data_IF_764706903280
#
_entry.id   IF_764706903280
#
_cell.length_a   1.000
_cell.length_b   1.000
_cell.length_c   1.000
_cell.angle_alpha   90.00
_cell.angle_beta   90.00
_cell.angle_gamma   90.00
#
_symmetry.space_group_name_H-M   'P 1'
#
loop_
_entity.id
_entity.type
_entity.pdbx_description
1 polymer ?
#
# COMPACT_ATOMS: atom_id res chain seq x y z
N UNK A 1 -11.45 -2.01 38.76
CA UNK A 1 -12.14 -0.97 38.74
C UNK A 1 -11.64 -0.01 37.35
N UNK A 2 -12.16 0.75 36.60
CA UNK A 2 -11.68 1.53 35.88
C UNK A 2 -10.51 1.96 36.36
N UNK A 3 -10.36 2.80 37.28
CA UNK A 3 -9.15 3.09 37.55
C UNK A 3 -8.38 2.97 38.05
N UNK A 4 -8.32 1.03 38.48
CA UNK A 4 -6.90 0.31 38.61
C UNK A 4 -6.41 -0.28 37.11
N UNK A 5 -7.22 -0.13 36.13
CA UNK A 5 -7.27 -0.56 34.73
C UNK A 5 -6.53 0.18 34.25
N UNK A 6 -6.47 1.52 34.33
CA UNK A 6 -5.72 2.90 34.06
C UNK A 6 -4.24 3.37 34.72
N UNK A 7 -4.12 2.81 35.96
CA UNK A 7 -2.52 2.75 36.09
C UNK A 7 -2.09 1.64 35.59
N UNK A 8 -2.68 0.72 35.39
CA UNK A 8 -1.38 -0.70 34.70
C UNK A 8 -1.61 -0.19 32.95
N UNK A 9 -2.41 0.35 32.21
CA UNK A 9 -2.32 0.79 30.81
C UNK A 9 -1.49 1.92 30.69
N UNK A 10 -1.41 3.26 31.25
CA UNK A 10 -1.37 4.08 31.27
C UNK A 10 0.29 4.05 30.58
N UNK A 11 1.20 3.37 31.63
CA UNK A 11 3.16 3.32 31.31
C UNK A 11 3.18 2.76 30.16
N UNK A 12 2.00 1.38 29.68
CA UNK A 12 2.19 0.75 28.66
C UNK A 12 2.04 1.58 27.29
N UNK A 13 0.93 2.66 27.52
CA UNK A 13 0.60 3.30 26.80
C UNK A 13 1.77 4.55 26.33
N UNK A 14 2.09 4.77 26.90
CA UNK A 14 2.99 6.44 27.11
C UNK A 14 4.30 6.25 27.78
N UNK A 15 4.72 5.06 27.99
CA UNK A 15 5.77 4.76 28.28
C UNK A 15 6.92 4.13 27.85
N UNK A 16 7.78 4.59 26.10
CA UNK A 16 8.36 3.55 25.40
C UNK A 16 9.49 2.70 26.26
N UNK A 17 10.17 2.90 27.52
CA UNK A 17 10.63 1.91 28.24
C UNK A 17 10.04 0.87 29.01
N UNK A 18 8.95 1.14 29.15
CA UNK A 18 8.02 -0.21 29.50
C UNK A 18 7.36 -0.71 28.14
N UNK A 19 7.26 -0.22 27.16
CA UNK A 19 6.26 -1.02 25.83
C UNK A 19 7.61 0.09 24.65
N UNK A 20 8.19 -0.70 23.94
CA UNK A 20 8.63 0.82 22.60
C UNK A 20 7.42 0.69 21.50
N UNK A 21 7.05 1.87 20.89
CA UNK A 21 6.45 2.35 20.24
C UNK A 21 6.67 1.22 18.71
N UNK A 22 5.36 1.12 17.93
CA UNK A 22 5.34 -0.21 17.08
C UNK A 22 6.53 0.03 16.32
N UNK A 23 7.06 1.54 15.54
CA UNK A 23 7.85 1.37 14.74
C UNK A 23 8.26 3.00 14.66
N UNK A 24 9.90 2.86 15.55
CA UNK A 24 10.94 4.01 15.93
C UNK A 24 11.49 4.69 14.85
N UNK A 25 11.00 6.14 14.82
CA UNK A 25 11.99 6.50 13.97
C UNK A 25 13.04 7.56 14.19
N UNK A 26 13.26 7.19 15.55
CA UNK A 26 14.59 8.25 16.65
C UNK A 26 15.78 8.29 15.72
N UNK A 27 16.17 9.37 15.82
CA UNK A 27 17.77 9.41 14.90
C UNK A 27 18.12 8.85 16.11
N UNK A 28 19.59 8.65 15.82
CA UNK A 28 20.62 8.05 16.43
C UNK A 28 20.09 7.35 17.60
N UNK A 29 19.39 6.17 17.11
CA UNK A 29 19.28 4.83 17.80
C UNK A 29 19.36 3.77 16.92
N UNK A 30 19.18 2.59 17.53
CA UNK A 30 19.13 1.23 16.80
C UNK A 30 17.17 1.30 16.45
N UNK A 31 16.86 1.23 15.45
CA UNK A 31 15.53 1.55 15.16
C UNK A 31 14.72 0.17 14.92
N UNK A 32 15.94 -0.55 14.75
CA UNK A 32 15.19 -2.61 14.95
C UNK A 32 14.95 -3.05 16.48
N UNK A 33 15.91 -2.10 17.40
CA UNK A 33 15.88 -2.94 19.07
C UNK A 33 15.01 -1.70 19.58
N UNK A 34 14.43 -0.38 19.28
CA UNK A 34 14.14 0.00 19.69
C UNK A 34 12.00 0.83 19.09
N UNK A 35 11.72 -0.37 18.16
CA UNK A 35 10.56 -1.28 17.73
C UNK A 35 10.23 -2.02 18.19
N UNK A 36 8.55 -2.12 18.34
CA UNK A 36 7.95 -3.43 18.83
C UNK A 36 7.18 -4.08 17.44
N UNK A 37 8.38 -4.12 16.30
CA UNK A 37 7.60 -4.76 14.74
C UNK A 37 7.85 -5.97 15.40
N UNK A 38 7.62 -7.47 14.39
CA UNK A 38 8.01 -9.16 14.61
C UNK A 38 8.69 -9.17 13.39
N UNK A 39 9.41 -8.34 12.35
CA UNK A 39 10.35 -9.01 11.49
C UNK A 39 11.59 -9.34 11.96
N UNK A 40 12.18 -9.14 12.89
CA UNK A 40 13.47 -9.24 13.42
C UNK A 40 13.60 -9.85 14.64
N UNK A 41 14.77 -10.70 14.45
CA UNK A 41 14.80 -12.01 15.81
C UNK A 41 16.63 -11.86 16.18
N UNK A 42 16.76 -11.29 17.32
CA UNK A 42 18.13 -11.47 17.70
C UNK A 42 19.08 -10.32 16.87
N UNK A 43 18.77 -10.03 15.72
CA UNK A 43 18.99 -8.91 15.19
C UNK A 43 19.44 -7.48 15.49
N UNK A 44 20.19 -6.21 15.25
CA UNK A 44 20.56 -5.25 15.11
C UNK A 44 20.56 -4.39 13.63
N UNK A 45 19.92 -3.35 13.75
CA UNK A 45 19.82 -2.75 12.28
C UNK A 45 21.10 -2.71 11.59
N UNK A 46 21.96 -2.84 12.45
CA UNK A 46 23.41 -2.95 11.66
C UNK A 46 23.70 -4.24 10.76
N UNK A 47 23.08 -5.08 11.34
CA UNK A 47 23.24 -6.86 11.09
C UNK A 47 22.01 -6.29 10.00
N UNK A 48 21.03 -6.24 9.86
CA UNK A 48 19.93 -6.11 8.95
C UNK A 48 20.79 -5.46 7.78
N UNK A 49 21.14 -3.98 7.92
CA UNK A 49 21.89 -3.51 6.54
C UNK A 49 22.69 -3.68 5.93
N UNK A 50 23.76 -4.40 7.08
CA UNK A 50 24.96 -5.10 6.26
C UNK A 50 24.43 -6.65 5.65
N UNK A 51 23.37 -7.20 5.68
CA UNK A 51 22.99 -8.24 5.57
C UNK A 51 22.16 -7.97 4.09
N UNK A 52 21.60 -7.34 4.06
CA UNK A 52 20.86 -6.68 2.16
C UNK A 52 21.95 -6.22 1.89
N UNK A 53 22.82 -5.25 2.18
CA UNK A 53 23.68 -4.68 1.56
C UNK A 53 24.91 -5.62 1.02
N UNK A 54 25.29 -7.32 1.13
CA UNK A 54 25.99 -8.05 0.83
C UNK A 54 24.96 -8.90 -0.02
N UNK A 55 23.79 -8.77 -0.61
CA UNK A 55 23.45 -9.65 -1.72
C UNK A 55 22.30 -8.64 -2.48
N UNK A 56 22.26 -7.22 -2.29
CA UNK A 56 21.92 -6.45 -3.43
C UNK A 56 23.09 -6.40 -4.43
N UNK A 57 22.48 -5.96 -6.16
CA UNK A 57 23.84 -5.43 -6.98
C UNK A 57 23.25 -4.30 -7.12
N UNK A 58 24.22 -3.88 -6.68
CA UNK A 58 24.15 -2.09 -7.46
C UNK A 58 23.67 -2.01 -8.68
N UNK A 59 24.16 -2.50 -9.56
CA UNK A 59 24.18 -2.25 -10.80
C UNK A 59 22.96 -3.07 -11.61
N UNK A 60 21.78 -3.18 -11.06
CA UNK A 60 21.26 -4.14 -11.49
C UNK A 60 19.87 -2.74 -11.55
N UNK A 61 19.46 -2.54 -12.89
CA UNK A 61 18.43 -2.07 -13.57
C UNK A 61 16.94 -2.63 -12.90
N UNK A 62 17.25 -3.44 -12.70
CA UNK A 62 15.31 -4.12 -11.90
C UNK A 62 15.69 -4.79 -10.98
N UNK A 63 15.66 -3.90 -9.80
CA UNK A 63 16.18 -4.09 -8.38
C UNK A 63 14.90 -4.83 -8.05
N UNK A 64 15.57 -5.80 -6.86
CA UNK A 64 14.47 -6.17 -6.17
C UNK A 64 13.93 -5.72 -5.01
N UNK A 65 12.86 -5.77 -4.40
CA UNK A 65 12.76 -5.30 -2.73
C UNK A 65 13.03 -6.44 -1.73
N UNK A 66 13.91 -6.39 -2.21
CA UNK A 66 14.71 -7.43 -0.76
C UNK A 66 14.14 -7.32 0.43
N UNK A 67 13.62 -8.64 0.95
CA UNK A 67 13.35 -8.27 2.61
C UNK A 67 12.10 -8.10 2.65
N UNK A 68 11.03 -8.18 1.16
CA UNK A 68 9.53 -7.72 1.17
C UNK A 68 8.31 -9.00 1.90
N UNK A 69 8.75 -10.20 1.55
CA UNK A 69 7.93 -11.41 2.30
C UNK A 69 8.74 -12.52 2.77
N UNK A 70 9.83 -11.50 4.05
CA UNK A 70 10.45 -12.38 4.83
C UNK A 70 10.71 -11.72 6.13
N UNK A 71 10.86 -12.72 6.95
CA UNK A 71 11.48 -11.77 8.58
C UNK A 71 13.19 -12.17 8.41
N UNK A 72 14.07 -11.69 9.62
CA UNK A 72 15.47 -11.89 9.59
C UNK A 72 15.77 -12.14 10.88
N UNK A 73 16.55 -13.63 11.17
CA UNK A 73 16.82 -14.01 12.89
C UNK A 73 18.22 -14.06 12.50
N UNK A 74 18.49 -14.18 14.23
CA UNK A 74 20.24 -14.56 14.54
C UNK A 74 20.13 -15.77 14.84
N UNK A 75 20.80 -16.79 15.13
CA UNK A 75 20.79 -18.11 15.38
C UNK A 75 22.47 -18.50 15.09
N UNK A 76 22.76 -18.82 16.45
CA UNK A 76 24.00 -19.13 16.77
C UNK A 76 24.83 -18.23 16.02
N UNK A 77 24.86 -16.85 15.85
CA UNK A 77 25.87 -15.53 15.25
C UNK A 77 25.83 -15.28 13.32
N UNK A 78 24.84 -16.87 13.03
CA UNK A 78 24.34 -16.92 11.95
C UNK A 78 23.33 -15.88 11.72
N UNK A 79 23.00 -14.91 10.51
CA UNK A 79 21.83 -14.49 10.29
C UNK A 79 20.89 -15.35 8.96
N UNK A 80 19.74 -15.38 9.69
CA UNK A 80 18.67 -16.37 8.65
C UNK A 80 17.96 -15.51 7.79
N UNK A 81 17.23 -15.65 6.72
CA UNK A 81 16.10 -14.45 5.85
C UNK A 81 15.26 -15.93 6.03
N UNK A 82 13.71 -15.82 6.52
CA UNK A 82 13.38 -16.97 6.45
C UNK A 82 11.93 -16.14 5.25
N UNK A 83 11.70 -16.95 4.19
CA UNK A 83 10.67 -16.48 3.08
C UNK A 83 9.51 -17.14 3.81
N UNK A 84 8.59 -15.61 3.42
CA UNK A 84 7.34 -16.81 3.34
C UNK A 84 6.60 -17.15 2.38
N UNK A 85 6.10 -18.34 2.18
CA UNK A 85 5.87 -18.90 1.36
C UNK A 85 4.85 -19.99 1.30
N UNK A 86 4.41 -20.69 0.30
CA UNK A 86 3.56 -21.99 0.62
C UNK A 86 4.42 -23.02 1.92
N UNK A 87 5.33 -23.60 1.70
CA UNK A 87 6.18 -23.80 2.52
C UNK A 87 6.88 -23.18 3.78
N UNK A 88 6.86 -21.77 3.98
CA UNK A 88 7.35 -20.95 4.98
C UNK A 88 6.85 -21.09 6.47
N UNK A 89 6.91 -19.87 7.42
CA UNK A 89 6.77 -19.75 8.67
C UNK A 89 4.55 -19.33 8.64
N UNK A 90 4.16 -18.76 7.66
CA UNK A 90 2.96 -18.41 7.42
C UNK A 90 2.02 -19.82 6.17
N UNK A 91 2.68 -21.27 5.90
CA UNK A 91 2.14 -21.77 5.13
C UNK A 91 0.94 -22.28 4.94
N UNK A 92 0.23 -22.29 6.11
CA UNK A 92 -1.11 -22.34 6.58
C UNK A 92 -1.97 -21.51 6.17
N UNK A 93 -1.85 -20.46 6.19
CA UNK A 93 -2.78 -19.01 5.45
C UNK A 93 -2.36 -18.59 3.70
N UNK A 94 -1.15 -19.07 3.53
CA UNK A 94 -0.55 -19.00 2.11
C UNK A 94 -1.44 -20.08 1.63
N UNK A 95 -1.07 -21.02 1.73
CA UNK A 95 -2.15 -21.95 1.13
C UNK A 95 -3.44 -22.12 0.59
N UNK A 96 -3.89 -21.43 1.75
CA UNK A 96 -5.51 -21.22 1.52
C UNK A 96 -5.03 -19.77 0.44
N UNK A 97 -5.12 -18.88 0.38
CA UNK A 97 -4.84 -17.90 -0.49
C UNK A 97 -4.45 -18.42 -2.03
N UNK A 98 -3.40 -19.32 -1.70
CA UNK A 98 -3.33 -20.21 -3.28
C UNK A 98 -4.17 -20.88 -3.44
N UNK A 99 -5.36 -21.89 -2.89
CA UNK A 99 -5.94 -22.21 -3.20
C UNK A 99 -7.26 -21.62 -3.69
N UNK A 100 -7.83 -20.37 -2.95
CA UNK A 100 -8.70 -19.55 -3.46
C UNK A 100 -8.61 -18.44 -4.55
N UNK A 101 -6.92 -18.25 -4.70
CA UNK A 101 -6.55 -17.89 -6.32
C UNK A 101 -6.96 -18.76 -7.74
N UNK A 102 -6.60 -20.10 -7.04
CA UNK A 102 -6.83 -20.83 -8.27
C UNK A 102 -8.18 -20.87 -8.65
N UNK A 103 -9.31 -20.95 -7.32
CA UNK A 103 -10.63 -20.49 -8.16
C UNK A 103 -11.02 -19.10 -8.52
N UNK A 104 -10.38 -18.10 -8.49
CA UNK A 104 -10.36 -17.09 -9.02
C UNK A 104 -9.73 -17.33 -10.63
N UNK A 105 -8.73 -17.84 -10.60
CA UNK A 105 -8.60 -18.38 -12.03
C UNK A 105 -8.78 -19.13 -12.88
N UNK A 106 -10.10 -20.03 -12.97
CA UNK A 106 -11.03 -20.31 -13.53
C UNK A 106 -11.76 -19.49 -13.84
N UNK A 107 -12.03 -18.37 -13.34
CA UNK A 107 -13.37 -17.15 -13.30
C UNK A 107 -12.60 -15.78 -14.15
N UNK A 108 -11.63 -15.73 -14.98
CA UNK A 108 -11.03 -14.55 -14.54
C UNK A 108 -11.61 -14.19 -15.60
N UNK A 109 -11.72 -12.69 -15.94
CA UNK A 109 -12.87 -12.17 -17.21
C UNK A 109 -12.40 -12.25 -18.38
N UNK A 110 -10.08 -12.44 -18.29
CA UNK A 110 -9.80 -12.04 -19.65
C UNK A 110 -9.17 -13.03 -19.65
N UNK A 111 -7.96 -13.69 -20.47
CA UNK A 111 -6.34 -14.28 -20.51
C UNK A 111 -5.49 -13.35 -19.27
N UNK A 112 -5.17 -11.74 -19.65
CA UNK A 112 -4.34 -11.15 -19.05
C UNK A 112 -4.78 -10.81 -17.82
N UNK A 113 -5.91 -11.08 -16.84
CA UNK A 113 -6.12 -11.17 -15.66
C UNK A 113 -6.02 -12.73 -15.38
N UNK A 114 -5.92 -13.77 -15.96
CA UNK A 114 -6.06 -14.83 -15.49
C UNK A 114 -4.08 -15.23 -15.42
N UNK A 115 -3.31 -14.58 -16.38
CA UNK A 115 -2.14 -14.59 -16.45
C UNK A 115 -1.72 -13.86 -14.76
N UNK A 116 -2.13 -12.63 -14.48
CA UNK A 116 -1.82 -11.73 -13.18
C UNK A 116 -1.67 -13.23 -12.09
N UNK A 117 -3.04 -13.61 -12.10
CA UNK A 117 -3.31 -14.65 -11.36
C UNK A 117 -2.51 -15.80 -11.10
N UNK A 118 -2.18 -16.10 -12.19
CA UNK A 118 -0.88 -17.42 -12.03
C UNK A 118 0.59 -16.98 -11.69
N UNK A 119 1.04 -15.41 -11.97
CA UNK A 119 2.35 -15.24 -11.16
C UNK A 119 1.98 -15.41 -10.14
N UNK A 120 0.72 -14.13 -9.19
CA UNK A 120 0.57 -14.19 -7.87
C UNK A 120 0.61 -15.72 -6.97
N UNK A 121 -0.02 -16.76 -7.97
CA UNK A 121 0.29 -18.31 -7.41
C UNK A 121 1.32 -18.19 -7.70
N UNK A 122 2.47 -18.14 -8.54
CA UNK A 122 3.65 -18.37 -8.54
C UNK A 122 4.42 -18.15 -7.49
N UNK A 123 4.49 -16.34 -7.12
CA UNK A 123 5.12 -15.98 -5.94
C UNK A 123 4.60 -16.50 -4.50
N UNK A 124 3.92 -16.79 -4.49
CA UNK A 124 3.06 -17.42 -3.75
C UNK A 124 3.87 -18.82 -2.55
N UNK A 125 3.75 -19.68 -3.82
CA UNK A 125 4.27 -20.68 -3.89
C UNK A 125 5.91 -20.71 -3.44
N UNK A 126 6.61 -19.93 -4.79
CA UNK A 126 8.06 -19.62 -4.53
C UNK A 126 8.71 -18.81 -2.94
N UNK A 127 7.81 -18.06 -3.46
CA UNK A 127 8.41 -16.32 -2.77
C UNK A 127 9.35 -15.89 -3.32
N UNK A 128 9.87 -15.78 -4.86
CA UNK A 128 10.38 -15.20 -5.64
C UNK A 128 9.85 -14.10 -5.46
N UNK A 129 10.77 -12.99 -5.23
CA UNK A 129 10.36 -11.50 -5.38
C UNK A 129 10.66 -10.98 -7.36
N UNK A 130 11.32 -11.85 -7.84
CA UNK A 130 10.57 -11.80 -9.28
C UNK A 130 9.68 -12.39 -9.78
N UNK A 131 8.64 -13.08 -9.63
CA UNK A 131 7.49 -13.34 -10.13
C UNK A 131 6.29 -12.32 -9.13
N UNK A 132 7.14 -11.60 -8.13
CA UNK A 132 6.18 -10.53 -7.94
C UNK A 132 5.90 -9.51 -8.39
N UNK A 133 7.55 -9.36 -9.03
CA UNK A 133 7.77 -7.88 -10.03
C UNK A 133 6.49 -8.52 -11.23
N UNK A 134 6.85 -9.39 -12.02
CA UNK A 134 6.24 -9.69 -13.01
C UNK A 134 4.40 -9.73 -13.05
N UNK A 135 3.94 -10.28 -11.42
CA UNK A 135 2.96 -9.96 -11.48
C UNK A 135 3.03 -8.36 -11.86
N UNK A 136 3.41 -7.42 -10.32
CA UNK A 136 2.88 -6.31 -10.71
C UNK A 136 3.10 -6.06 -12.40
N UNK A 137 3.72 -5.77 -13.43
CA UNK A 137 4.07 -5.63 -14.57
C UNK A 137 2.62 -6.30 -15.51
N UNK A 138 2.34 -7.24 -15.18
CA UNK A 138 1.31 -7.56 -15.31
C UNK A 138 -0.24 -7.16 -15.09
N UNK A 139 -0.22 -6.96 -14.03
CA UNK A 139 -1.22 -6.06 -13.03
C UNK A 139 -1.44 -4.42 -13.55
N UNK A 140 -0.59 -3.84 -13.41
CA UNK A 140 -0.47 -2.95 -14.39
C UNK A 140 -0.92 -2.39 -15.61
N UNK A 141 -0.30 -3.48 -16.62
CA UNK A 141 -1.28 -3.52 -18.06
C UNK A 141 -2.51 -3.91 -18.03
N UNK A 142 -3.43 -4.82 -16.85
CA UNK A 142 -4.54 -5.23 -17.00
C UNK A 142 -5.12 -4.56 -17.06
N UNK A 143 -5.98 -3.79 -17.45
CA UNK A 143 -6.93 -2.63 -17.51
C UNK A 143 -8.47 -2.99 -17.61
N UNK A 144 -8.75 -4.12 -18.41
CA UNK A 144 -10.08 -4.27 -19.16
C UNK A 144 -11.18 -4.90 -18.25
N UNK A 145 -11.04 -5.53 -17.13
CA UNK A 145 -11.34 -6.42 -16.09
C UNK A 145 -12.61 -5.16 -15.40
N UNK A 146 -13.70 -5.44 -15.02
CA UNK A 146 -14.66 -4.86 -13.91
C UNK A 146 -14.03 -5.68 -12.44
N UNK A 147 -13.59 -6.74 -12.17
CA UNK A 147 -13.10 -6.92 -10.72
C UNK A 147 -11.89 -6.88 -11.01
N UNK A 148 -11.37 -6.27 -10.19
CA UNK A 148 -10.08 -5.95 -9.60
C UNK A 148 -9.45 -5.95 -8.31
N UNK A 149 -8.21 -6.44 -7.64
CA UNK A 149 -7.53 -6.53 -6.85
C UNK A 149 -6.47 -6.45 -6.29
N UNK A 150 -6.30 -6.23 -5.35
CA UNK A 150 -4.66 -5.73 -5.07
C UNK A 150 -4.15 -6.79 -3.78
N UNK A 151 -3.20 -7.74 -3.88
CA UNK A 151 -3.22 -8.77 -3.50
C UNK A 151 -1.22 -8.94 -3.10
N UNK A 152 -1.10 -9.17 -1.52
CA UNK A 152 0.46 -9.32 -1.75
C UNK A 152 1.30 -8.31 -0.42
N UNK A 153 2.47 -8.85 -0.13
CA UNK A 153 3.13 -7.77 0.90
C UNK A 153 3.47 -7.19 0.30
N UNK A 154 3.28 -5.36 0.77
CA UNK A 154 3.10 -4.79 -0.19
C UNK A 154 3.57 -3.17 0.41
N UNK A 155 3.04 -2.85 1.33
CA UNK A 155 3.25 -1.33 2.25
C UNK A 155 4.27 -1.87 3.26
N UNK A 156 5.42 -0.93 3.17
CA UNK A 156 6.25 -1.51 4.63
C UNK A 156 6.69 -0.11 5.90
N UNK A 157 5.15 0.25 5.83
CA UNK A 157 5.09 1.68 6.83
C UNK A 157 5.67 1.01 8.11
N UNK A 158 4.92 -0.19 8.55
CA UNK A 158 5.15 -1.34 9.98
C UNK A 158 6.06 -1.19 9.84
N UNK A 159 7.50 -1.66 9.47
CA UNK A 159 9.15 -1.72 9.45
C UNK A 159 9.66 -0.58 9.54
N UNK A 160 10.61 -0.51 10.62
CA UNK A 160 11.23 0.66 11.09
C UNK A 160 12.38 0.69 9.45
N UNK A 161 12.87 -0.27 9.05
CA UNK A 161 14.09 0.17 7.82
C UNK A 161 13.30 0.10 6.78
N UNK A 162 11.81 0.01 6.94
CA UNK A 162 10.98 0.07 5.35
C UNK A 162 11.48 -0.94 4.15
N UNK A 163 11.62 -2.30 4.52
CA UNK A 163 11.96 -3.52 4.05
C UNK A 163 10.79 -4.44 3.82
N UNK A 164 10.45 -4.74 5.20
CA UNK A 164 8.81 -5.83 5.33
C UNK A 164 7.94 -5.24 4.90
N UNK A 165 7.37 -5.75 3.93
CA UNK A 165 5.99 -6.10 3.22
C UNK A 165 4.89 -6.28 4.54
N UNK A 166 3.86 -5.80 4.97
CA UNK A 166 2.28 -6.31 5.57
C UNK A 166 1.96 -6.83 4.33
N UNK A 167 0.99 -8.10 4.87
CA UNK A 167 -0.11 -8.77 4.01
C UNK A 167 -0.90 -7.63 3.92
N UNK A 168 -1.02 -7.62 2.63
CA UNK A 168 -3.38 -6.57 1.95
C UNK A 168 -3.49 -7.41 1.36
N UNK A 169 -4.66 -7.27 1.17
CA UNK A 169 -5.90 -7.73 0.58
C UNK A 169 -7.02 -6.59 0.17
N UNK A 170 -7.04 -6.33 -0.77
CA UNK A 170 -8.22 -5.93 -1.64
C UNK A 170 -9.19 -6.50 -2.87
N UNK A 171 -10.49 -6.58 -2.31
CA UNK A 171 -11.46 -6.89 -3.60
C UNK A 171 -11.53 -5.98 -4.07
N UNK A 172 -12.10 -5.74 -5.12
CA UNK A 172 -12.60 -4.30 -5.76
C UNK A 172 -13.46 -4.55 -6.58
N UNK A 173 -14.41 -3.84 -7.34
CA UNK A 173 -15.21 -3.89 -8.78
C UNK A 173 -14.96 -1.99 -9.04
N UNK A 174 -14.98 -1.80 -10.48
CA UNK A 174 -14.81 -0.56 -11.00
C UNK A 174 -16.28 0.15 -10.88
N UNK A 175 -16.01 1.28 -10.41
CA UNK A 175 -16.97 2.53 -10.76
C UNK A 175 -16.91 3.20 -12.25
N UNK A 176 -17.45 2.80 -13.13
CA UNK A 176 -17.60 2.94 -14.75
C UNK A 176 -17.99 4.80 -14.96
N UNK A 177 -18.70 4.86 -14.08
CA UNK A 177 -19.02 6.53 -13.83
C UNK A 177 -17.84 7.30 -13.34
N UNK A 178 -17.49 7.15 -11.88
CA UNK A 178 -16.26 7.85 -11.19
C UNK A 178 -15.23 7.40 -12.31
N UNK A 179 -14.93 6.64 -13.21
CA UNK A 179 -13.79 6.39 -13.89
C UNK A 179 -13.67 6.85 -15.33
N UNK A 180 -14.60 7.37 -15.45
CA UNK A 180 -14.66 8.59 -16.50
C UNK A 180 -13.96 9.85 -16.25
N UNK A 181 -14.31 10.13 -14.97
CA UNK A 181 -13.81 11.38 -14.67
C UNK A 181 -12.78 11.37 -14.50
N UNK A 182 -11.99 10.23 -13.73
CA UNK A 182 -10.58 10.32 -13.77
C UNK A 182 -9.88 10.20 -14.64
N UNK A 183 -10.04 9.42 -16.06
CA UNK A 183 -10.02 9.25 -17.14
C UNK A 183 -9.26 10.94 -17.79
N UNK A 184 -10.31 11.65 -17.86
CA UNK A 184 -10.49 13.10 -18.11
C UNK A 184 -8.32 13.32 -17.91
N UNK A 185 -8.50 13.42 -16.42
CA UNK A 185 -7.17 13.79 -15.64
C UNK A 185 -6.08 13.23 -16.35
N UNK A 186 -5.97 11.70 -16.38
CA UNK A 186 -4.75 11.17 -16.56
C UNK A 186 -4.62 11.68 -17.96
N UNK A 187 -6.08 11.75 -19.15
CA UNK A 187 -5.64 12.04 -20.55
C UNK A 187 -4.40 13.48 -20.67
N UNK A 188 -4.98 14.15 -19.58
CA UNK A 188 -4.33 15.59 -19.54
C UNK A 188 -3.18 15.69 -18.71
N UNK A 189 -2.43 14.49 -18.30
CA UNK A 189 -1.51 14.36 -16.94
C UNK A 189 -0.39 14.93 -17.45
N UNK A 190 0.38 15.06 -18.65
CA UNK A 190 1.49 15.79 -19.23
C UNK A 190 0.99 17.26 -19.54
N UNK A 191 -0.06 17.73 -19.19
CA UNK A 191 -0.55 19.24 -18.89
C UNK A 191 -0.27 19.25 -17.69
N UNK A 192 -0.52 18.75 -16.53
CA UNK A 192 -0.40 19.18 -15.82
C UNK A 192 1.03 18.98 -14.77
N UNK A 193 2.11 18.28 -15.35
CA UNK A 193 3.22 17.89 -15.15
C UNK A 193 4.01 19.28 -15.59
N UNK A 194 3.33 19.89 -17.31
CA UNK A 194 4.00 20.87 -17.69
C UNK A 194 3.84 22.15 -16.97
N UNK A 195 2.45 22.53 -15.97
CA UNK A 195 2.45 23.49 -14.95
C UNK A 195 2.09 23.19 -14.00
N UNK A 196 2.95 22.23 -13.84
CA UNK A 196 2.84 21.60 -11.85
C UNK A 196 3.87 23.28 -11.49
N UNK A 197 4.17 23.60 -10.07
CA UNK A 197 5.07 24.48 -9.33
C UNK A 197 5.68 24.26 -9.05
N UNK A 198 6.71 23.09 -9.45
CA UNK A 198 7.81 22.16 -9.16
C UNK A 198 9.20 23.29 -9.96
N UNK A 199 10.20 23.18 -9.83
CA UNK A 199 11.45 23.50 -10.52
C UNK A 199 11.33 22.58 -11.99
N UNK A 200 11.62 23.18 -13.22
CA UNK A 200 11.16 22.83 -14.51
C UNK A 200 11.87 21.29 -14.81
N UNK A 201 13.37 21.96 -14.30
CA UNK A 201 14.47 20.97 -14.23
C UNK A 201 14.61 19.43 -13.38
N UNK A 202 12.97 19.44 -12.64
CA UNK A 202 12.47 18.09 -12.34
C UNK A 202 11.37 17.69 -13.01
N UNK A 203 10.91 18.53 -13.72
CA UNK A 203 9.59 17.90 -14.74
C UNK A 203 10.37 16.53 -15.56
N UNK A 204 9.13 15.71 -15.62
CA UNK A 204 9.29 14.64 -16.75
C UNK A 204 9.15 15.29 -17.74
N UNK A 205 10.08 15.03 -19.01
CA UNK A 205 9.23 15.54 -20.05
C UNK A 205 8.54 14.73 -21.18
N UNK A 206 8.55 13.55 -20.69
CA UNK A 206 7.32 12.56 -21.05
C UNK A 206 6.53 12.00 -19.68
N UNK A 207 5.34 12.13 -19.52
CA UNK A 207 4.35 11.38 -18.68
C UNK A 207 4.12 9.79 -19.18
N UNK A 208 4.26 9.05 -18.47
CA UNK A 208 3.50 7.58 -18.84
C UNK A 208 2.23 7.77 -17.72
N UNK A 209 1.62 6.81 -18.94
CA UNK A 209 0.12 7.52 -17.91
C UNK A 209 0.30 6.34 -17.00
N UNK A 210 -1.00 7.24 -15.90
CA UNK A 210 -1.67 6.26 -15.06
C UNK A 210 -2.67 6.24 -15.46
N UNK A 211 -2.69 4.76 -15.46
CA UNK A 211 -4.20 4.20 -15.42
C UNK A 211 -5.08 4.40 -14.04
N UNK A 212 -5.51 5.27 -14.39
CA UNK A 212 -6.44 6.05 -13.09
C UNK A 212 -7.89 5.30 -13.08
N UNK A 213 -8.06 4.67 -11.93
CA UNK A 213 -9.30 3.71 -12.06
C UNK A 213 -10.30 4.13 -10.56
N UNK A 214 -11.47 4.46 -10.46
CA UNK A 214 -12.57 5.01 -9.44
C UNK A 214 -13.65 3.54 -8.94
N UNK A 215 -12.71 2.75 -8.44
CA UNK A 215 -12.89 2.09 -7.70
C UNK A 215 -14.50 1.84 -6.44
N UNK A 216 -14.74 -0.04 -6.12
CA UNK A 216 -15.80 0.04 -5.11
C UNK A 216 -15.04 -1.06 -4.18
N UNK A 217 -14.58 -0.59 -2.84
CA UNK A 217 -14.15 -1.92 -2.43
C UNK A 217 -14.96 -2.70 -2.09
N UNK A 218 -14.83 -4.37 -2.71
CA UNK A 218 -15.57 -5.28 -1.91
C UNK A 218 -15.58 -5.85 -0.51
N UNK A 219 -13.52 -6.26 -0.31
CA UNK A 219 -13.69 -7.27 0.77
C UNK A 219 -11.89 -6.00 1.15
N UNK A 220 -11.67 -5.87 2.13
CA UNK A 220 -10.67 -5.46 2.61
C UNK A 220 -10.19 -6.75 3.44
N UNK A 221 -8.57 -6.80 3.85
CA UNK A 221 -8.08 -7.36 4.81
C UNK A 221 -6.33 -7.53 4.72
N UNK A 222 -5.82 -7.64 5.70
CA UNK A 222 -4.53 -7.79 6.06
C UNK A 222 -4.08 -6.18 6.64
N UNK A 223 -3.90 -5.24 6.48
CA UNK A 223 -3.17 -3.95 6.22
C UNK A 223 -4.11 -2.96 6.18
N UNK A 224 -5.03 -3.50 4.88
CA UNK A 224 -6.10 -2.96 4.64
C UNK A 224 -7.52 -2.49 5.63
N UNK A 225 -7.12 -3.69 6.78
CA UNK A 225 -8.18 -3.80 7.34
C UNK A 225 -7.61 -3.28 8.98
N UNK A 226 -9.22 -2.66 9.70
CA UNK A 226 -10.31 -2.10 9.97
C UNK A 226 -10.09 -0.88 9.25
N UNK A 227 -9.17 0.14 8.55
CA UNK A 227 -8.49 0.85 8.40
C UNK A 227 -8.26 0.90 7.03
N UNK A 228 -8.20 1.26 5.86
CA UNK A 228 -8.08 1.66 4.71
C UNK A 228 -7.61 2.94 4.17
N UNK A 229 -6.91 3.02 2.76
CA UNK A 229 -6.88 4.46 2.21
C UNK A 229 -7.85 5.08 1.87
N UNK A 230 -7.89 5.83 1.20
CA UNK A 230 -9.27 6.11 0.47
C UNK A 230 -8.48 6.17 -1.43
N UNK A 231 -7.51 6.27 -1.44
CA UNK A 231 -6.39 5.68 -2.84
C UNK A 231 -5.28 4.73 -2.70
N UNK A 232 -4.88 4.34 -3.36
CA UNK A 232 -3.67 3.46 -3.66
C UNK A 232 -3.52 3.90 -5.27
N UNK A 233 -1.67 4.06 -4.99
CA UNK A 233 -1.18 4.14 -6.53
C UNK A 233 0.07 3.27 -6.38
N UNK A 234 -0.15 2.05 -6.97
CA UNK A 234 0.96 0.91 -6.84
C UNK A 234 1.56 0.56 -8.40
N UNK A 235 2.45 0.00 -8.49
CA UNK A 235 3.33 -0.66 -7.74
C UNK A 235 4.36 0.15 -7.09
N UNK A 236 5.06 -0.21 -5.89
CA UNK A 236 6.08 0.94 -5.37
C UNK A 236 7.65 0.95 -5.77
N UNK A 237 7.78 -0.09 -6.91
CA UNK A 237 8.88 -0.30 -7.11
C UNK A 237 9.16 0.65 -8.88
N UNK A 238 9.94 1.69 -8.31
CA UNK A 238 10.23 2.99 -9.15
C UNK A 238 10.42 2.80 -10.76
N UNK A 239 11.55 1.54 -10.27
CA UNK A 239 11.94 0.69 -12.07
C UNK A 239 10.87 0.36 -12.95
N UNK A 240 9.75 -0.52 -12.26
CA UNK A 240 8.24 -0.42 -12.90
C UNK A 240 7.21 0.57 -13.15
N UNK A 241 7.34 1.56 -12.36
CA UNK A 241 6.70 2.66 -12.67
C UNK A 241 7.06 3.54 -13.70
N UNK A 242 8.33 3.71 -13.69
CA UNK A 242 9.39 4.70 -14.93
C UNK A 242 9.35 3.57 -15.88
N UNK A 243 8.85 2.07 -16.26
CA UNK A 243 8.91 1.50 -17.79
C UNK A 243 7.46 0.95 -18.31
N UNK A 244 6.94 0.53 -16.86
CA UNK A 244 5.52 0.37 -17.51
C UNK A 244 4.20 1.41 -16.95
N UNK A 245 4.26 1.99 -15.84
CA UNK A 245 3.45 2.78 -15.66
C UNK A 245 2.96 2.17 -14.06
N UNK A 246 1.63 3.27 -13.69
CA UNK A 246 1.46 2.65 -12.46
C UNK A 246 -0.09 2.46 -12.38
N UNK A 247 -0.71 1.90 -11.62
CA UNK A 247 -2.05 1.32 -11.26
C UNK A 247 -2.52 2.53 -10.23
N UNK A 248 -3.77 3.72 -10.62
CA UNK A 248 -4.22 4.38 -9.30
C UNK A 248 -5.31 4.16 -9.11
N UNK A 249 -5.93 3.69 -7.61
CA UNK A 249 -7.27 4.00 -7.91
C UNK A 249 -7.52 4.32 -6.97
N UNK A 250 -9.19 5.26 -6.74
CA UNK A 250 -9.68 5.77 -5.92
C UNK A 250 -10.92 5.01 -5.38
N UNK A 251 -11.30 4.94 -3.72
CA UNK A 251 -11.65 4.18 -3.38
C UNK A 251 -13.65 5.43 -2.64
N UNK A 252 -14.15 4.81 -3.62
CA UNK A 252 -15.84 5.86 -3.64
C UNK A 252 -16.57 5.64 -2.59
N UNK A 253 -16.38 3.80 -2.14
CA UNK A 253 -17.53 3.74 -1.06
C UNK A 253 -16.76 4.29 -0.15
N UNK A 254 -15.43 3.97 0.51
CA UNK A 254 -15.18 4.46 1.49
C UNK A 254 -14.74 6.08 1.53
N UNK A 255 -14.84 6.60 0.71
CA UNK A 255 -14.71 8.10 0.62
C UNK A 255 -16.39 8.67 1.27
N UNK A 256 -17.01 8.02 0.20
CA UNK A 256 -18.63 8.68 0.56
C UNK A 256 -18.85 8.29 2.18
N UNK A 257 -18.31 7.02 2.82
CA UNK A 257 -18.70 6.44 4.31
C UNK A 257 -18.07 7.76 5.16
N UNK A 258 -16.87 7.58 4.82
CA UNK A 258 -16.38 9.29 5.94
C UNK A 258 -17.29 10.24 5.53
N UNK A 259 -17.31 10.73 4.18
CA UNK A 259 -18.10 12.21 4.16
C UNK A 259 -19.29 11.89 5.01
N UNK A 260 -19.87 10.92 4.97
CA UNK A 260 -21.47 10.46 5.80
C UNK A 260 -21.37 10.70 7.31
N UNK A 261 -19.83 10.05 7.20
CA UNK A 261 -19.72 9.80 9.05
C UNK A 261 -19.27 11.58 9.51
N UNK A 262 -19.15 12.06 8.78
CA UNK A 262 -18.21 13.45 9.35
C UNK A 262 -19.53 14.57 9.03
N UNK A 263 -20.74 14.41 8.54
CA UNK A 263 -21.71 14.93 8.90
C UNK A 263 -22.80 15.22 9.74
N UNK A 264 -22.92 16.82 10.22
CA UNK A 264 -23.36 16.69 11.60
C UNK A 264 -23.06 16.51 12.67
N UNK A 265 -21.55 16.48 12.44
CA UNK A 265 -20.47 16.00 13.64
C UNK A 265 -20.17 17.28 14.30
N UNK A 266 -20.82 18.17 14.10
CA UNK A 266 -19.78 19.87 14.96
C UNK A 266 -18.59 20.86 14.13
N UNK A 267 -18.42 20.01 13.50
CA UNK A 267 -16.89 20.38 12.93
C UNK A 267 -17.08 21.60 11.99
N UNK A 268 -18.13 21.83 11.18
CA UNK A 268 -18.30 22.93 10.67
C UNK A 268 -18.74 24.10 10.90
N UNK A 269 -19.82 24.20 12.13
CA UNK A 269 -20.50 24.68 12.76
C UNK A 269 -19.49 25.21 13.73
N UNK A 270 -18.38 24.95 14.14
CA UNK A 270 -17.35 24.95 14.95
C UNK A 270 -16.47 25.94 14.62
N UNK A 271 -15.78 25.55 13.46
CA UNK A 271 -14.40 26.10 12.67
C UNK A 271 -14.39 26.52 11.28
N UNK A 272 -15.40 26.66 10.97
CA UNK A 272 -15.91 27.38 9.13
C UNK A 272 -16.16 28.48 9.82
N UNK A 273 -15.67 29.59 9.12
CA UNK A 273 -15.61 31.35 9.70
C UNK A 273 -16.92 31.80 9.87
N UNK A 274 -17.80 31.53 8.64
CA UNK A 274 -19.15 32.23 8.44
C UNK A 274 -20.20 31.06 7.67
N UNK A 275 -21.49 31.63 7.78
CA UNK A 275 -22.73 30.87 7.11
C UNK A 275 -22.79 30.54 5.83
N UNK A 276 -21.88 31.79 4.75
CA UNK A 276 -22.12 31.81 3.82
C UNK A 276 -20.93 30.40 3.04
N UNK A 277 -20.18 30.62 3.95
CA UNK A 277 -18.72 29.60 3.51
C UNK A 277 -19.62 28.13 3.97
N UNK A 278 -20.41 28.19 4.95
CA UNK A 278 -21.17 26.88 5.49
C UNK A 278 -21.61 26.23 4.00
N UNK A 279 -22.78 27.33 4.01
CA UNK A 279 -23.61 26.85 2.84
C UNK A 279 -22.75 26.55 1.43
N UNK A 280 -21.49 26.35 0.95
CA UNK A 280 -20.71 26.34 0.15
C UNK A 280 -20.07 25.42 0.15
N UNK A 281 -19.52 24.86 1.08
CA UNK A 281 -19.06 23.57 1.94
C UNK A 281 -20.27 22.32 1.73
N UNK A 282 -21.10 22.56 2.37
CA UNK A 282 -22.67 21.94 2.32
C UNK A 282 -22.89 21.24 1.21
N UNK A 283 -22.50 22.60 -0.29
CA UNK A 283 -23.49 22.39 -1.47
C UNK A 283 -22.51 21.61 -2.51
N UNK A 284 -21.01 22.07 -2.39
CA UNK A 284 -20.25 21.48 -3.15
C UNK A 284 -18.45 20.57 -2.34
N UNK A 285 -18.46 20.55 -1.21
CA UNK A 285 -17.42 19.85 -0.43
C UNK A 285 -17.49 18.43 -0.76
N UNK A 286 -18.16 17.57 -1.14
CA UNK A 286 -18.48 16.01 -1.38
C UNK A 286 -17.68 16.39 -2.87
N UNK A 287 -18.39 16.97 -3.46
CA UNK A 287 -17.75 16.96 -4.74
C UNK A 287 -15.97 17.34 -4.92
N UNK A 288 -16.03 18.72 -4.10
CA UNK A 288 -14.20 19.45 -3.64
C UNK A 288 -13.51 17.71 -3.85
N UNK A 289 -14.13 17.12 -2.56
CA UNK A 289 -12.91 16.19 -2.18
C UNK A 289 -12.61 15.05 -2.90
N UNK A 290 -13.78 14.95 -3.63
CA UNK A 290 -13.90 13.64 -5.00
C UNK A 290 -12.77 13.85 -5.84
N UNK A 291 -13.05 15.40 -6.15
CA UNK A 291 -12.34 15.93 -7.33
C UNK A 291 -10.53 15.94 -6.84
N UNK A 292 -10.45 16.33 -5.70
CA UNK A 292 -9.23 16.40 -4.65
C UNK A 292 -8.33 15.30 -4.97
N UNK A 293 -9.42 14.03 -4.50
CA UNK A 293 -8.34 12.61 -3.99
C UNK A 293 -8.27 12.18 -5.88
N UNK A 294 -8.88 12.20 -6.50
CA UNK A 294 -8.87 12.06 -7.90
C UNK A 294 -7.71 12.82 -8.62
N UNK A 295 -7.28 14.00 -8.23
CA UNK A 295 -5.96 14.80 -8.67
C UNK A 295 -5.16 14.33 -7.84
N UNK A 296 -4.82 13.50 -6.53
CA UNK A 296 -4.00 13.20 -5.70
C UNK A 296 -3.35 11.68 -6.46
N UNK A 297 -4.07 10.97 -6.85
CA UNK A 297 -4.04 9.37 -6.86
C UNK A 297 -3.23 9.45 -8.64
N UNK A 298 -3.88 10.82 -9.39
CA UNK A 298 -3.48 10.47 -10.81
C UNK A 298 -2.50 11.67 -11.23
N UNK A 299 -1.75 12.23 -10.42
CA UNK A 299 -0.62 13.21 -10.83
C UNK A 299 0.81 13.40 -10.11
#
# INVERSE_FOLDING_TARGET
TVDGLCDELLPVIFNPEVMPVKVCKKYGVDLVKSSACNFYDGVSQKDVEDYYASIKDVNDDEPLSYGLNTDIMKDGGIIKENIWNANGKYSTAINKIVFWLGKAHELAENDRQRKVIELLIDFYETGDLRMFNNYCIEWVSEGDSLIDFINGFIEVYDDPLGLKGTWEGLVEYRDIEGTCRTRLISDNAQWFEDHSPIDPKFRKKQVNGVSANVICAAMLGGGEYPSTAIGINLPNADWIRARYGSKSVTISNIINAYNEAARGNGFDEEFVIDGSTKELIDKYGDLCDIIHTDLHECL
#
